data_IF_496144896987
#
_entry.id   IF_496144896987
#
_cell.length_a   1.000
_cell.length_b   1.000
_cell.length_c   1.000
_cell.angle_alpha   90.00
_cell.angle_beta   90.00
_cell.angle_gamma   90.00
#
_symmetry.space_group_name_H-M   'P 1'
#
loop_
_entity.id
_entity.type
_entity.pdbx_description
1 polymer ?
#
# COMPACT_ATOMS: atom_id res chain seq x y z
N UNK A 1 -0.68 -11.93 25.48
CA UNK A 1 0.23 -12.72 25.73
C UNK A 1 1.44 -11.97 25.45
N UNK A 2 2.29 -12.11 26.36
CA UNK A 2 3.84 -10.59 26.84
C UNK A 2 4.40 -10.94 25.54
N UNK A 3 4.52 -10.05 25.22
CA UNK A 3 5.85 -10.39 23.93
C UNK A 3 7.29 -10.44 24.64
N UNK A 4 8.36 -11.35 24.48
CA UNK A 4 9.10 -11.95 25.22
C UNK A 4 10.27 -10.88 24.77
N UNK A 5 11.71 -10.94 25.22
CA UNK A 5 12.45 -10.22 24.89
C UNK A 5 13.43 -10.62 23.45
N UNK A 6 13.27 -11.95 23.19
CA UNK A 6 13.88 -12.74 22.19
C UNK A 6 12.74 -12.33 20.44
N UNK A 7 11.53 -11.71 20.59
CA UNK A 7 10.84 -11.06 20.09
C UNK A 7 10.99 -10.02 19.74
N UNK A 8 11.56 -9.04 20.68
CA UNK A 8 11.56 -7.36 20.81
C UNK A 8 13.02 -7.52 19.53
N UNK A 9 13.46 -8.32 20.26
CA UNK A 9 14.95 -8.22 19.42
C UNK A 9 14.89 -8.89 17.95
N UNK A 10 14.07 -9.44 17.40
CA UNK A 10 13.62 -9.99 16.16
C UNK A 10 12.90 -9.09 15.45
N UNK A 11 11.93 -8.03 16.35
CA UNK A 11 11.34 -7.18 15.73
C UNK A 11 12.12 -6.08 15.05
N UNK A 12 12.96 -5.57 16.01
CA UNK A 12 13.98 -4.70 16.18
C UNK A 12 14.95 -4.78 14.53
N UNK A 13 15.33 -6.11 15.31
CA UNK A 13 16.26 -6.36 13.64
C UNK A 13 15.45 -6.29 12.23
N UNK A 14 14.46 -7.26 12.07
CA UNK A 14 13.32 -7.35 10.91
C UNK A 14 13.07 -5.97 10.63
N UNK A 15 12.82 -4.41 11.20
CA UNK A 15 12.59 -3.10 11.13
C UNK A 15 13.69 -2.62 10.50
N UNK A 16 15.07 -3.10 11.18
CA UNK A 16 16.01 -2.39 10.25
C UNK A 16 16.47 -3.63 8.76
N UNK A 17 16.48 -4.75 8.57
CA UNK A 17 16.36 -4.91 7.41
C UNK A 17 15.30 -4.34 6.50
N UNK A 18 14.00 -4.32 6.92
CA UNK A 18 12.95 -3.79 5.96
C UNK A 18 13.33 -2.47 5.76
N UNK A 19 14.14 -1.39 6.55
CA UNK A 19 14.57 -0.43 6.05
C UNK A 19 15.91 0.04 5.06
N UNK A 20 16.82 -0.92 5.44
CA UNK A 20 17.92 -1.57 4.52
C UNK A 20 17.78 -1.48 3.57
N UNK A 21 15.97 -2.30 3.14
CA UNK A 21 15.92 -3.48 1.85
C UNK A 21 15.06 -2.13 0.98
N UNK A 22 14.70 -1.05 1.89
CA UNK A 22 14.59 0.28 0.52
C UNK A 22 15.31 0.65 -0.33
N UNK A 23 14.79 1.08 -1.76
CA UNK A 23 15.90 1.50 -2.69
C UNK A 23 15.15 2.69 -3.13
N UNK A 24 15.84 3.84 -2.99
CA UNK A 24 15.54 5.40 -3.58
C UNK A 24 15.94 5.06 -5.06
N UNK A 25 14.66 4.76 -5.65
CA UNK A 25 14.79 4.66 -7.56
C UNK A 25 15.18 5.67 -8.31
N UNK A 26 14.37 7.13 -7.41
CA UNK A 26 14.65 8.60 -7.99
C UNK A 26 14.76 9.25 -7.25
N UNK A 27 14.79 10.34 -7.26
CA UNK A 27 14.63 11.78 -6.41
C UNK A 27 15.58 12.78 -7.22
N UNK A 28 14.12 13.87 -6.87
CA UNK A 28 14.95 15.29 -7.82
C UNK A 28 14.71 16.52 -6.89
N UNK A 29 15.52 15.65 -5.37
CA UNK A 29 15.99 16.46 -4.31
C UNK A 29 14.65 17.12 -3.55
N UNK A 30 13.56 15.87 -3.50
CA UNK A 30 12.32 16.28 -2.51
C UNK A 30 12.52 15.20 -1.27
N UNK A 31 13.46 14.38 -1.56
CA UNK A 31 14.04 13.85 -0.21
C UNK A 31 15.37 13.82 0.15
N UNK A 32 15.49 13.88 1.79
CA UNK A 32 14.97 14.06 2.39
C UNK A 32 13.86 15.44 2.99
N UNK A 33 12.62 15.02 3.43
CA UNK A 33 11.75 16.14 3.34
C UNK A 33 12.52 16.98 4.69
N UNK A 34 12.31 18.04 4.15
CA UNK A 34 13.11 19.30 5.16
C UNK A 34 11.98 19.32 6.19
N UNK A 35 13.16 19.95 7.30
CA UNK A 35 12.25 19.63 8.41
C UNK A 35 10.98 20.51 8.78
N UNK A 36 10.54 21.59 7.53
CA UNK A 36 9.41 22.10 7.58
C UNK A 36 8.35 21.56 7.17
N UNK A 37 8.33 20.57 6.90
CA UNK A 37 7.13 19.58 6.37
C UNK A 37 6.78 18.46 7.44
N UNK A 38 5.26 18.91 7.64
CA UNK A 38 4.80 18.71 9.32
C UNK A 38 3.68 18.06 8.27
N UNK A 39 2.87 18.41 7.45
CA UNK A 39 1.69 18.07 6.85
C UNK A 39 1.53 17.16 5.46
N UNK A 40 0.81 15.65 5.44
CA UNK A 40 1.01 14.98 3.86
C UNK A 40 -0.43 14.71 3.83
N UNK A 41 -0.22 15.04 2.19
CA UNK A 41 -1.53 14.43 1.19
C UNK A 41 -1.16 13.46 1.38
N UNK A 42 -1.94 12.33 2.06
CA UNK A 42 -1.90 10.51 1.89
C UNK A 42 -2.85 9.83 0.99
N UNK A 43 -2.57 9.20 -0.37
CA UNK A 43 -3.47 8.52 -1.27
C UNK A 43 -2.96 7.38 -1.63
N UNK A 44 -3.64 6.33 -2.33
CA UNK A 44 -3.43 5.38 -2.75
C UNK A 44 -3.53 4.57 -1.92
N UNK A 45 -4.08 2.43 -2.85
CA UNK A 45 -4.67 1.46 -1.82
C UNK A 45 -3.68 1.03 -0.50
N UNK A 46 -2.53 1.23 -0.96
CA UNK A 46 -1.42 0.54 -0.02
C UNK A 46 -1.33 1.83 1.09
N UNK A 47 -1.75 3.14 1.30
CA UNK A 47 -1.66 3.82 2.90
C UNK A 47 -2.13 3.28 3.86
N UNK A 48 -3.70 2.34 4.08
CA UNK A 48 -4.25 2.17 5.05
C UNK A 48 -3.88 0.41 4.87
N UNK A 49 -3.95 -0.19 3.97
CA UNK A 49 -3.38 -1.61 3.56
C UNK A 49 -1.87 -2.12 3.09
N UNK A 50 -1.50 -1.67 3.70
CA UNK A 50 0.31 -2.07 3.32
C UNK A 50 0.40 -3.45 3.30
N UNK A 51 0.97 -3.80 2.48
CA UNK A 51 1.11 -5.36 1.61
C UNK A 51 2.47 -5.68 2.54
N UNK A 52 2.06 -6.53 3.53
CA UNK A 52 3.33 -7.23 4.50
C UNK A 52 4.44 -7.97 3.42
N UNK A 53 3.57 -8.72 2.39
CA UNK A 53 4.33 -10.10 2.44
C UNK A 53 3.19 -10.79 0.98
N UNK A 54 3.91 -11.50 0.68
CA UNK A 54 2.81 -13.00 -0.74
C UNK A 54 1.51 -13.26 0.10
N UNK A 55 0.20 -13.61 -1.05
CA UNK A 55 -0.47 -14.29 -0.51
C UNK A 55 -0.02 -15.87 -0.39
N UNK A 56 -1.35 -16.17 0.19
CA UNK A 56 -0.39 -18.27 0.41
C UNK A 56 -0.01 -18.28 1.63
N UNK A 57 1.31 -18.95 1.87
CA UNK A 57 2.07 -19.46 2.57
C UNK A 57 3.21 -18.27 3.28
N UNK A 58 2.87 -16.87 2.55
CA UNK A 58 3.56 -15.82 2.75
C UNK A 58 2.57 -14.87 3.25
N UNK A 59 1.42 -15.12 3.84
CA UNK A 59 0.16 -14.17 4.45
C UNK A 59 0.22 -14.80 5.95
N UNK A 60 1.38 -14.71 6.69
CA UNK A 60 1.55 -15.24 8.18
C UNK A 60 0.64 -14.29 8.80
N UNK A 61 0.15 -14.97 9.84
CA UNK A 61 -0.96 -13.86 10.90
C UNK A 61 0.24 -13.12 12.03
N UNK A 62 -0.07 -11.82 11.81
CA UNK A 62 0.68 -10.81 12.83
C UNK A 62 -0.03 -10.47 13.80
N UNK A 63 0.79 -10.23 15.09
CA UNK A 63 0.18 -9.38 16.11
C UNK A 63 -0.85 -8.03 15.75
N UNK A 64 0.29 -7.66 15.10
CA UNK A 64 -0.11 -6.31 14.69
C UNK A 64 0.48 -5.86 13.44
N UNK A 65 -0.21 -5.01 12.70
CA UNK A 65 0.43 -4.67 11.43
C UNK A 65 0.71 -2.77 11.71
N UNK A 66 1.65 -2.06 11.30
CA UNK A 66 1.69 -0.82 11.23
C UNK A 66 1.61 -0.52 9.61
N UNK A 67 0.64 0.41 9.33
CA UNK A 67 0.48 0.78 8.11
C UNK A 67 1.41 2.03 7.78
N UNK A 68 1.01 2.10 6.22
CA UNK A 68 2.34 3.31 5.88
C UNK A 68 1.69 4.80 6.52
N UNK A 69 0.10 4.78 6.81
CA UNK A 69 -0.25 5.95 7.26
C UNK A 69 -0.21 5.79 8.80
N UNK A 70 0.07 4.62 9.55
CA UNK A 70 0.86 4.69 10.86
C UNK A 70 1.64 5.28 11.36
N UNK A 71 2.90 4.86 10.25
CA UNK A 71 4.32 5.17 9.96
C UNK A 71 4.58 6.46 10.19
N UNK A 72 3.81 6.90 9.29
CA UNK A 72 4.04 8.43 8.65
C UNK A 72 3.23 9.54 9.94
N UNK A 73 2.28 9.01 10.86
CA UNK A 73 1.45 9.86 11.63
C UNK A 73 2.46 9.27 12.74
N UNK A 74 3.07 8.43 13.71
CA UNK A 74 4.01 8.13 14.32
C UNK A 74 5.08 8.67 13.90
N UNK A 75 5.87 9.36 13.13
CA UNK A 75 7.47 10.30 12.07
C UNK A 75 6.79 11.59 12.63
N UNK A 76 5.37 11.66 13.32
CA UNK A 76 4.82 12.89 14.15
C UNK A 76 4.12 13.86 12.26
N UNK A 77 4.04 13.12 11.48
CA UNK A 77 3.78 13.63 10.26
C UNK A 77 1.70 13.92 10.49
N UNK A 78 0.96 14.79 10.22
CA UNK A 78 0.05 14.83 10.18
C UNK A 78 -0.74 14.14 8.43
N UNK A 79 -1.74 13.63 8.92
CA UNK A 79 -2.50 13.37 7.28
C UNK A 79 -3.23 14.05 7.15
N UNK A 80 -3.36 14.67 5.83
CA UNK A 80 -4.64 15.81 5.72
C UNK A 80 -5.66 15.01 4.93
N UNK A 81 -5.48 13.74 4.58
CA UNK A 81 -6.84 13.88 3.40
C UNK A 81 -7.03 12.14 4.55
N UNK A 82 -7.57 11.85 5.44
CA UNK A 82 -7.92 10.92 5.90
C UNK A 82 -9.38 10.48 5.88
N UNK A 83 -10.17 11.80 5.78
CA UNK A 83 -11.40 11.30 5.22
C UNK A 83 -12.05 10.69 4.02
N UNK A 84 -10.80 10.93 2.92
CA UNK A 84 -10.83 10.40 1.55
C UNK A 84 -10.15 8.69 1.63
N UNK A 85 -9.18 8.70 2.48
CA UNK A 85 -8.84 7.62 2.95
C UNK A 85 -9.75 6.44 3.59
N UNK A 86 -10.89 6.85 4.27
CA UNK A 86 -12.21 6.14 5.09
C UNK A 86 -12.93 6.31 4.22
N UNK A 87 -13.42 6.85 3.33
CA UNK A 87 -13.86 6.78 1.95
C UNK A 87 -13.56 5.84 1.28
N UNK A 88 -12.18 5.42 0.86
CA UNK A 88 -12.00 4.22 0.23
C UNK A 88 -11.84 2.77 0.66
N UNK A 89 -11.54 2.78 2.06
CA UNK A 89 -11.77 1.79 2.83
C UNK A 89 -12.86 1.09 3.48
N UNK A 90 -14.16 2.12 3.34
CA UNK A 90 -15.28 1.89 2.92
C UNK A 90 -15.78 1.05 1.86
N UNK A 91 -15.40 1.55 0.59
CA UNK A 91 -15.68 1.07 -0.34
C UNK A 91 -15.17 -0.65 -0.47
N UNK A 92 -13.88 -0.84 0.13
CA UNK A 92 -13.26 -2.14 -0.16
C UNK A 92 -13.80 -3.14 0.97
N UNK A 93 -14.23 -2.35 2.25
CA UNK A 93 -15.16 -3.28 2.94
C UNK A 93 -16.25 -3.89 2.89
N UNK A 94 -17.26 -3.16 1.71
CA UNK A 94 -18.18 -3.63 1.45
C UNK A 94 -17.93 -4.50 0.38
N UNK A 95 -17.11 -4.94 -0.21
CA UNK A 95 -16.71 -5.18 -1.88
C UNK A 95 -16.31 -6.39 -0.73
N UNK A 96 -15.32 -6.50 0.09
CA UNK A 96 -14.89 -7.97 1.08
C UNK A 96 -16.13 -8.56 1.61
N UNK A 97 -17.16 -8.08 2.10
CA UNK A 97 -18.22 -8.43 2.82
C UNK A 97 -19.20 -8.95 2.09
N UNK A 98 -19.27 -8.64 0.94
CA UNK A 98 -19.88 -9.45 -0.03
C UNK A 98 -19.57 -10.59 -1.07
N UNK A 99 -18.09 -10.82 -0.80
CA UNK A 99 -17.24 -11.70 -1.48
C UNK A 99 -17.54 -12.79 -0.31
N UNK A 100 -17.23 -12.38 1.01
CA UNK A 100 -17.75 -13.98 2.09
C UNK A 100 -18.46 -14.16 2.06
N UNK A 101 -19.75 -13.29 1.87
CA UNK A 101 -20.87 -13.60 2.03
C UNK A 101 -21.64 -14.59 0.69
N UNK A 102 -20.85 -14.04 -0.33
CA UNK A 102 -20.90 -15.10 -1.23
C UNK A 102 -20.15 -16.46 -1.45
N UNK A 103 -19.82 -16.76 -0.35
CA UNK A 103 -18.36 -17.37 -0.27
C UNK A 103 -18.91 -18.56 0.70
N UNK A 104 -19.52 -18.09 1.36
CA UNK A 104 -20.19 -18.77 2.65
C UNK A 104 -21.50 -19.42 2.15
N UNK A 105 -22.58 -18.61 1.16
CA UNK A 105 -23.07 -19.16 0.34
C UNK A 105 -23.26 -20.33 -0.04
N UNK A 106 -21.40 -20.19 -1.14
CA UNK A 106 -21.35 -21.60 -2.28
C UNK A 106 -21.08 -22.69 -1.06
N UNK A 107 -20.46 -22.27 0.22
CA UNK A 107 -20.14 -23.32 1.12
C UNK A 107 -21.41 -23.82 1.62
N UNK A 108 -21.53 -23.38 2.18
CA UNK A 108 -23.57 -24.16 2.17
C UNK A 108 -24.15 -24.95 1.15
N UNK A 109 -23.88 -24.55 -0.08
CA UNK A 109 -23.95 -25.80 -1.00
C UNK A 109 -23.08 -26.86 -1.22
N UNK A 110 -22.46 -27.18 -0.25
CA UNK A 110 -21.19 -28.59 0.07
C UNK A 110 -20.16 -28.12 -1.08
N UNK A 111 -19.89 -27.15 -1.36
CA UNK A 111 -18.66 -26.87 -1.98
C UNK A 111 -17.79 -26.36 -1.25
N UNK A 112 -16.08 -26.82 -0.79
CA UNK A 112 -15.34 -26.74 0.42
C UNK A 112 -14.17 -24.99 -0.02
N UNK A 113 -14.60 -24.11 0.90
CA UNK A 113 -14.03 -22.80 0.67
C UNK A 113 -12.49 -22.94 0.09
N UNK A 114 -11.71 -23.85 0.59
CA UNK A 114 -10.42 -23.88 -0.07
C UNK A 114 -10.64 -24.14 -1.40
N UNK A 115 -11.59 -25.24 -2.18
CA UNK A 115 -11.65 -25.54 -3.36
C UNK A 115 -11.97 -23.89 -4.54
N UNK A 116 -12.84 -23.28 -3.68
CA UNK A 116 -13.51 -22.09 -4.30
C UNK A 116 -12.31 -20.96 -4.05
N UNK A 117 -11.37 -20.95 -3.43
CA UNK A 117 -10.69 -20.14 -3.27
C UNK A 117 -9.54 -20.42 -3.94
N UNK A 118 -8.63 -21.73 -4.33
CA UNK A 118 -8.01 -22.28 -5.08
C UNK A 118 -8.61 -22.60 -6.03
N UNK A 119 -9.18 -22.32 -7.01
CA UNK A 119 -10.30 -22.96 -8.02
C UNK A 119 -10.73 -21.73 -8.98
N UNK A 120 -10.66 -20.72 -8.65
CA UNK A 120 -9.88 -19.22 -9.01
C UNK A 120 -11.05 -18.47 -8.98
N UNK A 121 -11.84 -17.93 -7.98
CA UNK A 121 -11.95 -16.69 -7.75
C UNK A 121 -11.69 -15.77 -6.27
N UNK A 122 -10.29 -15.88 -6.37
CA UNK A 122 -9.78 -14.98 -5.03
C UNK A 122 -10.53 -13.52 -5.09
N UNK A 123 -10.56 -12.92 -4.08
CA UNK A 123 -11.02 -11.59 -3.46
C UNK A 123 -9.86 -10.66 -4.33
N UNK A 124 -10.70 -9.66 -5.56
CA UNK A 124 -10.07 -9.39 -5.84
C UNK A 124 -10.55 -7.70 -5.27
N UNK A 125 -9.67 -6.75 -5.09
CA UNK A 125 -10.17 -5.25 -4.65
C UNK A 125 -10.51 -4.44 -5.67
N UNK A 126 -12.10 -4.02 -5.61
CA UNK A 126 -12.16 -3.06 -6.53
C UNK A 126 -11.35 -1.71 -7.10
N UNK A 127 -11.71 -1.49 -8.05
CA UNK A 127 -10.46 0.02 -8.57
C UNK A 127 -11.35 1.16 -7.74
N UNK A 128 -10.19 1.98 -6.97
CA UNK A 128 -10.79 2.48 -6.65
C UNK A 128 -11.18 3.74 -7.24
N UNK A 129 -12.17 5.20 -6.89
CA UNK A 129 -12.29 6.19 -7.72
C UNK A 129 -10.76 7.08 -7.89
N UNK A 130 -11.09 7.68 -9.49
CA UNK A 130 -9.77 8.49 -9.50
C UNK A 130 -10.29 9.94 -8.40
N UNK A 131 -8.89 10.39 -7.82
CA UNK A 131 -8.99 11.61 -7.36
C UNK A 131 -9.26 12.98 -8.38
N UNK A 132 -9.60 13.87 -7.78
CA UNK A 132 -10.52 15.28 -7.98
C UNK A 132 -10.19 16.43 -7.01
N UNK A 133 -10.36 17.71 -8.39
CA UNK A 133 -9.64 18.44 -7.23
C UNK A 133 -10.22 18.69 -6.22
N UNK A 134 -11.34 18.33 -5.24
CA UNK A 134 -12.24 18.45 -3.78
C UNK A 134 -11.27 17.33 -3.12
N UNK A 135 -10.93 16.36 -3.68
CA UNK A 135 -10.12 15.76 -2.13
C UNK A 135 -8.53 16.16 -2.09
N UNK A 136 -8.17 17.31 -2.93
CA UNK A 136 -6.42 17.59 -2.67
C UNK A 136 -6.97 18.84 -1.34
N UNK A 137 -6.29 18.60 -0.46
CA UNK A 137 -5.96 19.38 1.05
C UNK A 137 -4.36 20.07 0.75
N UNK A 138 -4.51 21.46 0.88
CA UNK A 138 -3.23 21.87 1.40
C UNK A 138 -2.70 21.21 2.09
N UNK A 139 -1.06 20.92 1.51
CA UNK A 139 -0.10 19.92 2.83
C UNK A 139 1.08 20.31 1.62
N UNK A 140 1.86 20.01 3.09
CA UNK A 140 3.59 20.36 2.45
C UNK A 140 4.22 19.18 1.64
N UNK A 141 3.55 18.15 1.58
CA UNK A 141 4.26 17.34 0.59
C UNK A 141 2.99 16.27 0.41
N UNK A 142 2.70 15.79 -0.98
CA UNK A 142 1.48 14.46 -0.98
C UNK A 142 2.91 13.14 -1.11
N UNK A 143 1.97 12.02 -0.83
CA UNK A 143 2.31 10.63 -0.77
C UNK A 143 1.52 10.12 -1.90
N UNK A 144 1.58 8.89 -2.67
CA UNK A 144 0.89 7.98 -3.30
C UNK A 144 1.51 6.50 -3.44
N UNK A 145 0.69 5.98 -2.49
CA UNK A 145 0.99 4.39 -2.40
C UNK A 145 0.45 3.46 -2.68
N UNK A 146 1.10 2.92 -4.04
CA UNK A 146 0.93 2.13 -5.02
C UNK A 146 0.91 0.63 -4.42
N UNK A 147 0.69 -0.15 -4.15
CA UNK A 147 0.13 -0.89 -3.94
C UNK A 147 -0.09 -2.54 -4.81
N UNK A 148 0.71 -3.55 -4.61
CA UNK A 148 0.09 -5.19 -5.47
C UNK A 148 0.72 -5.94 -4.68
N UNK A 149 -0.22 -7.20 -4.27
CA UNK A 149 0.31 -8.41 -3.96
C UNK A 149 0.77 -9.44 -4.98
N UNK A 150 1.17 -9.95 -4.52
CA UNK A 150 1.72 -11.12 -5.38
C UNK A 150 1.86 -12.77 -4.60
N UNK A 151 0.56 -13.36 -5.40
CA UNK A 151 0.37 -14.64 -4.35
C UNK A 151 1.21 -16.15 -5.29
N UNK A 152 1.28 -17.07 -4.16
CA UNK A 152 2.05 -18.27 -4.59
C UNK A 152 0.92 -18.70 -5.57
N UNK A 153 1.89 -19.43 -6.51
CA UNK A 153 0.98 -20.14 -7.57
C UNK A 153 0.06 -19.39 -8.58
N UNK A 154 0.36 -17.80 -8.65
CA UNK A 154 -0.44 -16.95 -9.47
C UNK A 154 0.86 -15.92 -10.10
N UNK A 155 1.16 -16.34 -11.94
CA UNK A 155 1.90 -15.27 -12.23
C UNK A 155 1.48 -14.05 -12.42
N UNK A 156 2.08 -13.08 -12.31
CA UNK A 156 1.78 -11.99 -13.07
C UNK A 156 1.06 -11.21 -14.14
N UNK A 157 0.35 -11.05 -14.60
CA UNK A 157 -0.24 -10.76 -16.00
C UNK A 157 0.20 -9.06 -16.63
N UNK A 158 0.65 -8.88 -17.74
CA UNK A 158 0.64 -7.88 -18.40
C UNK A 158 -0.58 -7.32 -18.63
N UNK A 159 -1.36 -6.63 -17.40
CA UNK A 159 -2.19 -5.94 -17.92
C UNK A 159 -2.67 -5.09 -16.45
N UNK A 160 -3.47 -3.71 -17.00
CA UNK A 160 -3.78 -2.70 -15.81
C UNK A 160 -4.06 -3.35 -14.49
N UNK A 161 -3.40 -2.92 -13.28
CA UNK A 161 -3.90 -3.07 -11.97
C UNK A 161 -3.03 -4.67 -11.90
N UNK A 162 -2.07 -4.97 -12.64
CA UNK A 162 -0.95 -5.89 -11.94
C UNK A 162 0.20 -5.13 -12.41
N UNK A 163 0.86 -5.92 -13.52
CA UNK A 163 2.04 -5.42 -14.10
C UNK A 163 1.95 -4.00 -14.69
N UNK A 164 1.03 -3.59 -15.58
CA UNK A 164 0.72 -2.33 -16.17
C UNK A 164 -0.13 -1.09 -14.74
N UNK A 165 0.05 -0.03 -14.81
CA UNK A 165 -0.83 0.81 -14.18
C UNK A 165 -2.39 0.94 -14.59
N UNK A 166 -3.19 1.13 -14.03
CA UNK A 166 -4.41 1.01 -14.70
C UNK A 166 -4.55 2.64 -14.98
N UNK A 167 -5.60 3.14 -15.79
CA UNK A 167 -6.25 4.54 -16.05
C UNK A 167 -5.92 5.50 -15.01
N UNK A 168 -6.69 5.12 -13.70
CA UNK A 168 -6.87 5.47 -12.61
C UNK A 168 -5.76 5.75 -12.07
N UNK A 169 -4.92 5.41 -11.41
CA UNK A 169 -3.59 5.18 -11.12
C UNK A 169 -2.70 6.39 -12.32
N UNK A 170 -2.64 6.36 -13.61
CA UNK A 170 -1.94 7.24 -13.89
C UNK A 170 -2.80 8.45 -14.07
N UNK A 171 -4.10 9.04 -13.55
CA UNK A 171 -4.39 9.81 -13.41
C UNK A 171 -4.19 10.74 -12.38
N UNK A 172 -4.01 10.20 -11.04
CA UNK A 172 -3.84 10.14 -9.88
C UNK A 172 -2.57 10.84 -9.84
N UNK A 173 -1.34 10.05 -10.10
CA UNK A 173 -0.19 10.37 -10.28
C UNK A 173 0.18 11.70 -11.24
N UNK A 174 -0.67 12.09 -12.38
CA UNK A 174 -0.20 13.54 -12.60
C UNK A 174 -0.82 14.28 -12.27
N UNK A 175 -2.52 14.21 -11.48
CA UNK A 175 -2.72 15.19 -10.88
C UNK A 175 -2.17 15.98 -9.59
N UNK A 176 -1.75 15.15 -8.67
CA UNK A 176 -0.58 14.68 -7.81
C UNK A 176 1.11 16.00 -7.76
N UNK A 177 1.11 14.93 -9.09
CA UNK A 177 2.56 15.78 -9.48
C UNK A 177 2.28 16.90 -9.96
N UNK A 178 1.07 17.48 -10.69
CA UNK A 178 0.98 18.56 -11.10
C UNK A 178 0.59 19.97 -9.68
N UNK A 179 0.05 19.14 -8.55
CA UNK A 179 -0.96 20.05 -7.66
C UNK A 179 0.76 19.99 -6.24
N UNK A 180 1.32 19.15 -6.02
CA UNK A 180 2.26 18.92 -4.95
C UNK A 180 4.02 19.11 -5.76
N UNK A 181 4.57 20.69 -5.22
CA UNK A 181 5.99 20.31 -5.32
C UNK A 181 6.53 19.32 -5.04
N UNK A 182 6.63 18.75 -3.58
CA UNK A 182 6.73 17.29 -3.42
C UNK A 182 5.96 16.46 -3.12
N UNK A 183 6.09 15.80 -4.33
CA UNK A 183 4.95 14.59 -4.53
C UNK A 183 6.23 13.44 -4.45
N UNK A 184 5.92 11.89 -3.96
CA UNK A 184 6.54 11.17 -3.46
C UNK A 184 5.76 9.76 -3.78
N UNK A 185 6.04 8.66 -4.90
CA UNK A 185 5.39 7.68 -5.19
C UNK A 185 6.34 6.42 -4.57
N UNK A 186 5.14 6.13 -3.69
CA UNK A 186 6.12 5.09 -2.67
C UNK A 186 5.27 3.36 -3.29
N UNK A 187 6.36 2.68 -3.88
CA UNK A 187 5.92 1.38 -4.51
C UNK A 187 5.61 0.30 -3.37
N UNK A 188 4.88 -0.37 -2.87
CA UNK A 188 4.88 -1.47 -1.59
C UNK A 188 4.31 -2.49 -2.51
N UNK A 189 5.24 -3.00 -3.67
CA UNK A 189 5.23 -4.25 -3.87
C UNK A 189 6.28 -5.14 -3.63
N UNK A 190 6.03 -6.65 -4.41
CA UNK A 190 6.19 -7.89 -4.28
C UNK A 190 7.22 -8.00 -5.44
N UNK A 191 7.00 -7.18 -6.60
CA UNK A 191 7.32 -7.54 -7.90
C UNK A 191 7.49 -6.72 -8.59
N UNK A 192 8.26 -6.57 -9.95
CA UNK A 192 8.38 -5.69 -10.89
C UNK A 192 7.04 -4.89 -11.54
N UNK A 193 7.15 -3.35 -11.88
CA UNK A 193 5.96 -2.67 -12.39
C UNK A 193 6.20 -1.96 -13.55
N UNK A 194 5.17 -1.73 -14.80
CA UNK A 194 5.74 -0.69 -15.67
C UNK A 194 5.52 0.62 -15.15
N UNK A 195 6.41 1.27 -14.97
CA UNK A 195 6.31 2.93 -14.88
C UNK A 195 6.37 4.08 -15.69
N UNK A 196 6.18 3.31 -16.96
CA UNK A 196 7.12 4.00 -18.27
C UNK A 196 6.63 5.61 -18.32
N UNK A 197 5.03 4.91 -18.07
CA UNK A 197 3.95 6.67 -17.74
C UNK A 197 4.10 7.45 -17.20
N UNK A 198 4.41 6.97 -15.88
CA UNK A 198 4.73 7.78 -15.03
C UNK A 198 5.77 8.41 -14.18
N UNK A 199 7.06 7.70 -14.71
CA UNK A 199 8.13 7.58 -13.97
C UNK A 199 9.00 9.28 -13.24
N UNK A 200 8.43 9.92 -14.46
CA UNK A 200 9.35 11.24 -14.94
C UNK A 200 8.47 12.19 -13.72
N UNK A 201 6.89 12.11 -13.34
CA UNK A 201 6.18 12.92 -13.20
C UNK A 201 6.65 13.13 -11.17
N UNK A 202 7.00 12.15 -10.60
CA UNK A 202 6.97 12.38 -8.97
C UNK A 202 8.57 13.00 -8.62
N UNK A 203 8.54 13.79 -7.69
CA UNK A 203 10.12 14.18 -7.19
C UNK A 203 10.83 13.22 -6.48
N UNK A 204 9.98 11.94 -6.25
CA UNK A 204 10.79 11.01 -5.83
C UNK A 204 10.07 9.80 -5.91
N UNK A 205 10.69 8.47 -5.97
CA UNK A 205 9.77 7.19 -6.36
C UNK A 205 10.85 6.19 -5.80
N UNK A 206 10.34 5.92 -4.37
CA UNK A 206 10.84 5.09 -3.54
C UNK A 206 9.95 3.77 -3.56
N UNK A 207 10.75 2.57 -4.24
CA UNK A 207 10.55 0.94 -3.56
C UNK A 207 11.12 0.56 -1.89
N UNK A 208 9.19 0.72 -1.23
CA UNK A 208 9.65 0.04 -0.48
C UNK A 208 9.15 -1.73 -0.36
N UNK A 209 8.96 -1.90 -0.81
CA UNK A 209 8.80 -3.66 -0.95
C UNK A 209 7.74 -3.93 0.13
N UNK A 210 7.61 -5.44 0.26
CA UNK A 210 7.20 -5.64 1.22
C UNK A 210 7.86 -6.43 2.54
N UNK A 211 7.67 -5.27 3.61
CA UNK A 211 8.43 -5.24 4.77
C UNK A 211 8.47 -6.07 5.63
N UNK A 212 7.35 -7.38 5.42
CA UNK A 212 7.11 -8.65 6.32
C UNK A 212 6.42 -8.26 7.60
N UNK A 213 6.33 -8.71 8.96
CA UNK A 213 5.87 -8.78 10.04
C UNK A 213 7.02 -7.79 11.00
N UNK A 214 8.00 -7.28 10.44
CA UNK A 214 8.71 -5.93 10.68
C UNK A 214 8.46 -4.55 10.96
N UNK A 215 7.72 -4.99 9.94
CA UNK A 215 7.55 -3.23 9.75
C UNK A 215 6.43 -2.25 10.87
N UNK A 216 6.76 -3.12 11.75
CA UNK A 216 5.56 -2.67 12.97
C UNK A 216 6.19 -1.10 13.80
N UNK A 217 7.38 -0.72 13.93
CA UNK A 217 8.26 0.39 14.73
C UNK A 217 8.83 1.34 14.41
N UNK A 218 9.06 1.64 12.76
CA UNK A 218 9.58 2.88 12.63
C UNK A 218 8.74 3.38 11.01
N UNK A 219 8.91 4.62 11.43
CA UNK A 219 8.52 5.51 9.99
C UNK A 219 9.20 5.42 8.88
N UNK A 220 9.02 5.35 7.64
CA UNK A 220 9.29 5.65 6.60
C UNK A 220 9.65 7.20 6.47
N UNK A 221 10.80 7.33 7.19
CA UNK A 221 11.51 8.82 6.51
C UNK A 221 12.84 8.88 6.12
#
# INVERSE_FOLDING_TARGET
MTVTEREKCHIALSTRIAVEGMVLLENKGVLPFPAEVHSIALFGSGARRTVKGGTGSGDVNVRSLVTIEQGLKDAGYRIVTEDWLTEQDAVIRTAKAQYDAHIQELSHQGISVALLTMMGKPFHEPELRALNEQDLRPADAAIYVLSRNSGEGADRKNAPGDYLLTKTEKQDIALLAKRYDRFVLLLNVGGVLDLEAVRELPGAIVLVSQGGSGFEQHPIC
#
